data_IF_457580790455
#
_entry.id   IF_457580790455
#
_cell.length_a   1.000
_cell.length_b   1.000
_cell.length_c   1.000
_cell.angle_alpha   90.00
_cell.angle_beta   90.00
_cell.angle_gamma   90.00
#
_symmetry.space_group_name_H-M   'P 1'
#
loop_
_entity.id
_entity.type
_entity.pdbx_description
1 polymer ?
#
# COMPACT_ATOMS: atom_id res chain seq x y z
N UNK A 1 23.47 6.13 0.67
CA UNK A 1 22.65 7.82 0.25
C UNK A 1 21.98 6.55 -0.58
N UNK A 2 20.40 6.26 -0.89
CA UNK A 2 19.75 6.10 -1.27
C UNK A 2 19.21 5.99 -2.01
N UNK A 3 19.02 6.00 -3.55
CA UNK A 3 18.40 6.75 -5.05
C UNK A 3 17.41 6.25 -4.88
N UNK A 4 16.23 6.07 -3.98
CA UNK A 4 15.02 6.28 -4.32
C UNK A 4 14.02 7.29 -4.17
N UNK A 5 14.26 7.91 -3.90
CA UNK A 5 14.05 9.59 -4.21
C UNK A 5 13.96 10.33 -5.41
N UNK A 6 13.14 10.42 -6.69
CA UNK A 6 12.45 11.04 -7.64
C UNK A 6 11.83 10.57 -8.77
N UNK A 7 11.36 9.96 -9.01
CA UNK A 7 9.87 9.82 -9.73
C UNK A 7 8.91 10.33 -8.89
N UNK A 8 8.22 11.45 -9.66
CA UNK A 8 6.88 12.09 -8.91
C UNK A 8 5.81 11.14 -9.18
N UNK A 9 6.28 10.29 -7.53
CA UNK A 9 4.78 9.15 -7.62
C UNK A 9 3.58 9.95 -7.17
N UNK A 10 2.44 9.38 -7.45
CA UNK A 10 1.48 9.99 -6.80
C UNK A 10 1.05 8.62 -5.82
N UNK A 11 0.42 8.39 -4.62
CA UNK A 11 -0.05 7.95 -3.83
C UNK A 11 -1.31 7.83 -4.39
N UNK A 12 -1.80 6.29 -4.65
CA UNK A 12 -3.71 6.00 -5.04
C UNK A 12 -3.98 6.75 -3.64
N UNK A 13 -5.71 6.89 -3.76
CA UNK A 13 -6.42 7.37 -2.75
C UNK A 13 -7.19 5.97 -2.64
N UNK A 14 -7.18 4.94 -3.52
CA UNK A 14 -8.13 3.91 -3.30
C UNK A 14 -7.05 2.73 -2.55
N UNK A 15 -7.31 2.21 -1.01
CA UNK A 15 -6.63 1.60 -0.23
C UNK A 15 -7.61 0.03 -1.03
N UNK A 16 -6.48 -1.12 -1.22
CA UNK A 16 -6.76 -2.51 -1.51
C UNK A 16 -7.65 -3.04 -0.10
N UNK A 17 -8.38 -3.46 0.08
CA UNK A 17 -8.97 -3.98 1.04
C UNK A 17 -8.27 -5.20 1.47
N UNK A 18 -8.20 -5.56 2.98
CA UNK A 18 -7.09 -5.83 3.75
C UNK A 18 -7.95 -7.77 3.74
N UNK A 19 -6.73 -8.68 2.95
CA UNK A 19 -7.27 -9.77 3.04
C UNK A 19 -6.28 -10.43 3.49
N UNK A 20 -7.11 -12.17 4.45
CA UNK A 20 -5.50 -12.94 4.99
C UNK A 20 -5.94 -14.01 3.81
N UNK A 21 -4.42 -14.80 4.46
CA UNK A 21 -3.94 -16.16 3.12
C UNK A 21 -5.38 -17.11 4.08
N UNK A 22 -6.06 -17.52 3.12
CA UNK A 22 -6.58 -19.07 2.83
C UNK A 22 -6.06 -20.38 3.78
N UNK A 23 -4.86 -20.39 3.67
CA UNK A 23 -3.40 -21.57 4.02
C UNK A 23 -3.23 -21.30 5.70
N UNK A 24 -2.85 -20.00 5.70
CA UNK A 24 -2.76 -19.74 7.04
C UNK A 24 -2.78 -18.49 7.98
N UNK A 25 -4.24 -18.07 7.77
CA UNK A 25 -5.22 -17.15 8.04
C UNK A 25 -4.24 -15.28 8.44
N UNK A 26 -2.72 -15.27 8.10
CA UNK A 26 -2.40 -14.40 8.04
C UNK A 26 -2.81 -13.01 7.29
N UNK A 27 -2.27 -12.02 7.09
CA UNK A 27 -2.07 -10.98 6.41
C UNK A 27 -1.63 -11.30 5.33
N UNK A 28 -2.25 -10.91 3.99
CA UNK A 28 -1.52 -11.12 2.72
C UNK A 28 -0.89 -9.53 2.43
N UNK A 29 0.36 -9.17 1.56
CA UNK A 29 0.50 -7.89 1.28
C UNK A 29 -0.50 -7.60 0.51
N UNK A 30 -0.50 -6.07 0.61
CA UNK A 30 -1.69 -5.22 -0.07
C UNK A 30 -1.34 -4.97 -1.51
N UNK A 31 -2.47 -5.54 -2.10
CA UNK A 31 -2.70 -5.74 -3.61
C UNK A 31 -3.62 -6.31 -4.40
N UNK A 32 -3.96 -6.65 -5.35
CA UNK A 32 -5.16 -7.37 -6.18
C UNK A 32 -4.15 -8.59 -6.98
N UNK A 33 -4.62 -9.64 -7.72
CA UNK A 33 -4.01 -10.15 -8.86
C UNK A 33 -3.59 -11.71 -8.24
N UNK A 34 -2.15 -11.87 -8.44
CA UNK A 34 -1.51 -13.32 -7.96
C UNK A 34 -0.69 -12.57 -6.69
N UNK A 35 -1.28 -12.98 -5.58
CA UNK A 35 -0.45 -12.79 -4.60
C UNK A 35 0.16 -13.40 -3.65
N UNK A 36 1.70 -13.16 -3.77
CA UNK A 36 2.46 -14.97 -3.03
C UNK A 36 2.84 -14.09 -1.21
N UNK A 37 1.91 -15.10 -0.85
CA UNK A 37 1.85 -15.07 0.71
C UNK A 37 3.28 -15.05 1.30
N UNK A 38 4.07 -14.09 2.42
CA UNK A 38 4.59 -14.41 2.71
C UNK A 38 5.63 -15.38 3.75
N UNK A 39 4.28 -15.46 4.93
CA UNK A 39 4.26 -17.17 5.52
C UNK A 39 4.57 -18.10 5.14
N UNK A 40 3.56 -18.47 4.29
CA UNK A 40 3.38 -19.76 3.59
C UNK A 40 3.64 -20.21 2.39
N UNK A 41 4.00 -19.07 1.52
CA UNK A 41 4.68 -18.85 -0.05
C UNK A 41 3.87 -19.28 -1.02
N UNK A 42 2.40 -19.50 -0.30
CA UNK A 42 1.21 -20.03 -1.37
C UNK A 42 0.79 -18.94 -2.45
N UNK A 43 0.61 -19.21 -3.51
CA UNK A 43 -0.04 -17.79 -4.37
C UNK A 43 -1.53 -17.98 -4.65
N UNK A 44 -1.76 -17.17 -3.47
CA UNK A 44 -3.35 -16.86 -3.56
C UNK A 44 -3.64 -15.23 -4.68
N UNK A 45 -4.69 -15.71 -5.68
CA UNK A 45 -5.22 -15.26 -6.30
C UNK A 45 -6.43 -14.40 -5.87
N UNK A 46 -6.54 -13.41 -5.52
CA UNK A 46 -7.04 -12.20 -4.65
C UNK A 46 -7.85 -11.24 -6.32
N UNK A 47 -9.17 -11.62 -6.62
CA UNK A 47 -10.25 -11.08 -7.53
C UNK A 47 -10.83 -10.13 -6.69
N UNK A 48 -10.96 -8.82 -6.85
CA UNK A 48 -12.20 -8.16 -6.21
C UNK A 48 -12.33 -6.65 -7.42
N UNK A 49 -14.06 -7.18 -7.94
CA UNK A 49 -14.02 -6.28 -8.83
C UNK A 49 -14.28 -4.19 -8.57
N UNK A 50 -15.03 -4.58 -7.28
CA UNK A 50 -15.21 -2.97 -6.68
C UNK A 50 -14.25 -2.65 -6.37
N UNK A 51 -12.59 -3.32 -6.20
CA UNK A 51 -11.59 -2.07 -6.22
C UNK A 51 -10.88 -1.73 -7.69
N UNK A 52 -10.79 -3.21 -8.51
CA UNK A 52 -10.58 -2.96 -9.93
C UNK A 52 -10.82 -1.42 -10.30
N UNK A 53 -12.56 -1.44 -10.31
CA UNK A 53 -13.66 -0.62 -10.58
C UNK A 53 -13.14 0.70 -10.59
N UNK A 54 -12.69 0.83 -8.95
CA UNK A 54 -12.23 2.09 -8.25
C UNK A 54 -11.10 2.57 -9.01
N UNK A 55 -10.17 1.88 -9.24
CA UNK A 55 -8.53 1.98 -9.56
C UNK A 55 -9.16 2.24 -11.21
N UNK A 56 -9.67 1.92 -12.04
CA UNK A 56 -9.84 2.09 -13.09
C UNK A 56 -10.30 4.09 -13.33
N UNK A 57 -10.88 4.14 -11.92
CA UNK A 57 -12.09 5.97 -11.90
C UNK A 57 -11.85 6.71 -11.16
N UNK A 58 -10.00 6.18 -10.86
CA UNK A 58 -9.44 7.01 -10.03
C UNK A 58 -9.15 7.81 -10.40
N UNK A 59 -9.62 9.43 -10.23
CA UNK A 59 -8.97 10.43 -10.43
C UNK A 59 -7.57 10.84 -9.59
N UNK A 60 -6.79 11.32 -10.81
CA UNK A 60 -5.35 11.59 -10.43
C UNK A 60 -5.19 12.89 -10.72
N UNK A 61 -3.89 13.70 -10.16
CA UNK A 61 -3.87 15.15 -10.46
C UNK A 61 -2.44 14.73 -10.61
N UNK A 62 -2.20 15.45 -11.86
CA UNK A 62 -0.82 15.44 -12.98
C UNK A 62 -0.11 16.28 -11.75
N UNK A 63 1.31 15.77 -11.50
CA UNK A 63 2.37 16.55 -10.58
C UNK A 63 2.60 17.70 -11.07
N UNK A 64 3.07 17.77 -12.63
CA UNK A 64 3.86 18.75 -13.63
C UNK A 64 2.37 19.86 -13.68
N UNK A 65 1.48 19.29 -14.30
CA UNK A 65 0.29 20.82 -14.81
C UNK A 65 -0.84 20.58 -13.27
N UNK A 66 -0.98 20.22 -12.65
CA UNK A 66 -2.10 20.00 -11.68
C UNK A 66 -3.35 19.44 -12.35
N UNK A 67 -3.67 19.26 -13.98
CA UNK A 67 -4.77 18.74 -14.31
C UNK A 67 -5.40 17.11 -13.74
N UNK A 68 -6.62 16.90 -13.65
CA UNK A 68 -7.17 15.81 -13.32
C UNK A 68 -6.91 14.93 -14.74
N UNK A 69 -6.49 13.63 -14.39
CA UNK A 69 -6.68 12.95 -15.33
C UNK A 69 -7.27 11.34 -14.95
N UNK A 70 -8.14 10.63 -15.87
CA UNK A 70 -8.81 9.45 -14.87
C UNK A 70 -7.76 8.57 -15.39
N UNK A 71 -7.30 7.71 -14.00
CA UNK A 71 -6.23 6.89 -14.13
C UNK A 71 -6.65 5.55 -15.46
N UNK A 72 -7.83 5.48 -15.48
CA UNK A 72 -8.14 4.21 -16.58
C UNK A 72 -7.76 2.66 -16.46
N UNK A 73 -6.56 2.21 -15.54
CA UNK A 73 -5.79 1.16 -15.61
C UNK A 73 -6.57 0.50 -13.94
N UNK A 74 -6.33 -0.83 -14.41
CA UNK A 74 -6.86 -1.78 -12.70
C UNK A 74 -5.71 -2.38 -12.03
N UNK A 75 -4.73 -2.31 -12.20
CA UNK A 75 -3.39 -2.48 -11.78
C UNK A 75 -2.27 -1.46 -11.02
N UNK A 76 -1.75 -1.72 -9.75
CA UNK A 76 -0.89 -0.77 -9.15
C UNK A 76 0.51 -1.65 -9.00
N UNK A 77 1.37 -1.14 -8.89
CA UNK A 77 2.00 0.27 -9.20
C UNK A 77 1.50 0.43 -10.96
N UNK A 78 0.97 1.95 -11.55
CA UNK A 78 1.18 2.35 -12.96
C UNK A 78 2.11 3.35 -13.10
N UNK A 79 2.61 3.10 -14.52
CA UNK A 79 3.02 3.98 -15.10
C UNK A 79 2.03 4.85 -16.23
N UNK A 80 1.50 6.32 -15.38
CA UNK A 80 0.62 7.23 -16.08
C UNK A 80 1.56 8.31 -17.11
N UNK A 81 0.89 8.66 -18.17
CA UNK A 81 1.53 9.65 -18.65
C UNK A 81 0.13 10.99 -19.02
N UNK A 82 0.59 12.16 -18.77
CA UNK A 82 -0.60 13.47 -18.82
C UNK A 82 -1.22 13.70 -20.47
N UNK A 83 -2.47 13.37 -20.75
CA UNK A 83 -2.77 14.00 -21.53
C UNK A 83 -2.09 15.57 -22.21
N UNK A 84 -2.17 16.18 -20.99
CA UNK A 84 -1.70 17.43 -21.27
C UNK A 84 -0.31 18.44 -21.43
N UNK A 85 0.97 18.10 -20.75
CA UNK A 85 1.74 18.04 -20.82
C UNK A 85 2.57 16.59 -21.21
N UNK A 86 2.38 15.58 -21.02
CA UNK A 86 3.20 14.55 -21.76
C UNK A 86 3.95 14.67 -20.71
N UNK A 87 4.15 14.60 -19.17
CA UNK A 87 4.72 14.28 -18.18
C UNK A 87 4.26 12.74 -17.74
N UNK A 88 5.30 11.46 -17.20
CA UNK A 88 5.63 10.38 -16.98
C UNK A 88 5.35 10.54 -15.66
N UNK A 89 4.52 10.05 -15.26
CA UNK A 89 4.35 9.48 -13.61
C UNK A 89 4.42 8.19 -13.01
N UNK A 90 4.13 8.21 -11.70
CA UNK A 90 3.89 6.32 -11.30
C UNK A 90 2.68 6.67 -10.42
N UNK A 91 1.85 5.79 -10.59
CA UNK A 91 0.72 6.06 -9.73
C UNK A 91 1.18 4.70 -8.88
N UNK A 92 1.86 4.77 -7.51
CA UNK A 92 1.86 4.09 -6.44
C UNK A 92 0.42 3.48 -5.76
N UNK A 93 0.38 2.22 -5.65
CA UNK A 93 -0.96 1.67 -4.62
C UNK A 93 -1.31 2.13 -2.85
N UNK A 94 -2.02 2.16 -2.64
CA UNK A 94 -2.01 3.21 -1.28
C UNK A 94 -1.75 1.80 -0.30
N UNK A 95 -0.64 2.52 0.86
CA UNK A 95 -0.31 1.26 1.18
C UNK A 95 -0.91 2.12 3.12
N UNK A 96 -2.00 1.51 3.20
CA UNK A 96 -2.70 1.90 4.46
C UNK A 96 -1.45 1.63 6.50
N UNK A 97 -1.54 2.82 6.73
CA UNK A 97 -1.12 2.72 7.96
C UNK A 97 -1.69 2.63 8.76
N UNK A 98 -1.29 2.01 9.91
CA UNK A 98 -2.08 1.13 11.31
C UNK A 98 -1.78 2.04 12.36
N UNK A 99 -2.52 2.40 13.23
CA UNK A 99 -1.99 2.70 14.35
C UNK A 99 -2.14 1.64 15.62
N UNK A 100 -1.14 1.68 16.66
CA UNK A 100 -0.98 0.52 17.37
C UNK A 100 -1.03 1.26 18.43
N UNK A 101 -1.16 0.59 19.70
CA UNK A 101 -0.96 1.35 21.19
C UNK A 101 0.44 0.81 21.73
N UNK A 102 1.34 1.02 21.88
CA UNK A 102 2.15 0.54 22.75
C UNK A 102 1.33 -0.25 24.36
N UNK A 103 2.03 -1.65 24.29
CA UNK A 103 1.34 -2.46 25.83
C UNK A 103 1.93 -1.36 26.60
N UNK A 104 2.89 -0.78 27.05
CA UNK A 104 3.09 -0.58 28.24
C UNK A 104 3.01 1.07 28.65
N UNK A 105 2.43 1.82 27.50
CA UNK A 105 2.69 3.41 27.88
C UNK A 105 1.34 3.82 27.30
N UNK A 106 0.78 2.77 26.53
CA UNK A 106 -0.54 3.36 25.95
C UNK A 106 -0.55 4.21 24.66
N UNK A 107 1.02 4.96 24.21
CA UNK A 107 0.73 5.57 23.14
C UNK A 107 1.16 5.54 21.61
N UNK A 108 0.19 5.73 21.11
CA UNK A 108 0.14 5.61 19.43
C UNK A 108 0.83 5.77 18.48
N UNK A 109 1.37 4.68 17.91
CA UNK A 109 2.64 4.66 16.56
C UNK A 109 1.85 4.27 15.44
N UNK A 110 2.21 5.08 14.59
CA UNK A 110 2.04 5.19 12.70
C UNK A 110 2.83 4.34 12.52
N UNK A 111 2.54 3.23 11.58
CA UNK A 111 2.81 2.16 10.93
C UNK A 111 2.80 1.66 9.70
N UNK A 112 3.54 1.49 8.76
CA UNK A 112 3.07 0.81 7.44
C UNK A 112 2.51 -0.84 7.89
N UNK A 113 1.21 -1.16 7.67
CA UNK A 113 0.61 -2.48 7.94
C UNK A 113 1.89 -3.55 6.56
N UNK A 114 2.46 -4.84 7.01
CA UNK A 114 2.90 -5.23 6.39
C UNK A 114 2.98 -6.52 6.90
N UNK A 115 2.85 -7.62 6.21
CA UNK A 115 2.66 -8.87 6.42
C UNK A 115 3.71 -9.30 6.93
N UNK A 116 3.55 -10.49 7.96
CA UNK A 116 4.70 -11.05 9.28
C UNK A 116 4.80 -10.17 10.90
N UNK A 117 5.80 -10.79 11.46
CA UNK A 117 6.29 -10.03 12.73
C UNK A 117 7.28 -9.44 12.41
N UNK A 118 7.38 -8.21 13.13
CA UNK A 118 8.25 -6.94 13.28
C UNK A 118 8.47 -6.82 14.41
N UNK A 119 9.50 -6.76 15.68
CA UNK A 119 9.95 -6.33 16.83
C UNK A 119 9.77 -5.24 16.12
N UNK A 120 9.17 -3.94 17.40
CA UNK A 120 9.20 -2.37 17.52
C UNK A 120 9.56 -2.33 18.87
N UNK A 121 10.40 -1.23 18.66
CA UNK A 121 11.10 -0.58 20.06
C UNK A 121 10.18 0.98 20.47
N UNK A 122 9.56 0.82 21.41
CA UNK A 122 8.33 2.18 21.63
C UNK A 122 9.05 3.43 21.52
N UNK A 123 9.34 4.40 21.04
CA UNK A 123 10.26 5.63 20.95
C UNK A 123 9.92 6.70 22.40
N UNK A 124 9.10 6.14 23.07
CA UNK A 124 8.64 6.94 24.04
C UNK A 124 8.77 6.17 25.55
N UNK A 125 9.19 4.88 25.94
CA UNK A 125 9.62 3.96 26.96
C UNK A 125 10.51 2.97 26.22
N UNK A 126 10.80 2.50 25.39
CA UNK A 126 12.28 2.26 24.93
C UNK A 126 11.68 0.47 24.61
N UNK A 127 10.03 0.09 25.17
CA UNK A 127 9.87 -1.05 25.17
C UNK A 127 9.73 -1.37 24.09
N UNK A 128 10.73 -3.04 23.77
CA UNK A 128 10.26 -3.75 22.88
C UNK A 128 9.42 -4.89 22.77
N UNK A 129 8.51 -4.68 21.67
CA UNK A 129 7.55 -5.67 21.86
C UNK A 129 7.25 -6.08 20.10
N UNK A 130 6.44 -7.41 20.04
CA UNK A 130 6.34 -8.19 18.74
C UNK A 130 4.96 -7.77 18.39
N UNK A 131 4.64 -6.90 16.88
CA UNK A 131 3.37 -6.74 16.55
C UNK A 131 3.49 -8.48 15.14
N UNK A 132 2.18 -8.43 15.37
CA UNK A 132 2.05 -9.45 14.15
C UNK A 132 0.88 -9.22 13.47
N UNK A 133 0.70 -9.00 12.23
CA UNK A 133 -0.32 -8.91 10.92
C UNK A 133 -0.46 -9.72 10.34
#
# INVERSE_FOLDING_TARGET
MSEDDEKPGIESRIAPPDLSCPRCDNLLPSGLGIITCVMCKAKVEVEHEGTRKKWREEKVSCPSCSKVLISGVDKRPANLQCSSCHTHFVLNPNRPKIEIACPACDRKLRLNKRPGEREITCPACDVEFKIKF
#
